data_IF_475800792693
#
_entry.id   IF_475800792693
#
_cell.length_a   1.000
_cell.length_b   1.000
_cell.length_c   1.000
_cell.angle_alpha   90.00
_cell.angle_beta   90.00
_cell.angle_gamma   90.00
#
_symmetry.space_group_name_H-M   'P 1'
#
loop_
_entity.id
_entity.type
_entity.pdbx_description
1 polymer ?
#
# COMPACT_ATOMS: atom_id res chain seq x y z
N UNK A 1 11.24 -39.85 -6.23
CA UNK A 1 10.04 -39.19 -7.16
C UNK A 1 9.35 -38.00 -6.28
N UNK A 2 8.87 -38.86 -4.62
CA UNK A 2 8.14 -38.08 -4.12
C UNK A 2 8.86 -36.94 -3.48
N UNK A 3 9.43 -36.96 -3.40
CA UNK A 3 10.89 -35.22 -2.81
C UNK A 3 10.61 -33.87 -3.65
N UNK A 4 10.15 -34.24 -4.99
CA UNK A 4 10.11 -33.03 -5.86
C UNK A 4 8.82 -32.25 -5.52
N UNK A 5 7.70 -33.12 -5.21
CA UNK A 5 6.28 -32.87 -5.13
C UNK A 5 6.35 -32.21 -3.72
N UNK A 6 6.58 -32.03 -3.04
CA UNK A 6 7.28 -31.89 -2.05
C UNK A 6 7.99 -29.89 -2.05
N UNK A 7 8.42 -30.06 -2.38
CA UNK A 7 9.52 -29.26 -2.74
C UNK A 7 9.07 -27.93 -3.08
N UNK A 8 8.27 -28.30 -4.62
CA UNK A 8 7.44 -27.26 -5.10
C UNK A 8 6.33 -26.64 -4.59
N UNK A 9 5.47 -27.52 -3.32
CA UNK A 9 3.91 -27.03 -2.68
C UNK A 9 4.72 -26.23 -1.84
N UNK A 10 5.94 -26.45 -1.00
CA UNK A 10 6.67 -25.39 0.06
C UNK A 10 7.46 -24.06 -0.65
N UNK A 11 7.45 -24.03 -1.89
CA UNK A 11 7.98 -22.65 -2.59
C UNK A 11 6.86 -22.15 -3.05
N UNK A 12 5.76 -22.85 -3.57
CA UNK A 12 3.85 -22.13 -3.39
C UNK A 12 3.34 -21.71 -2.10
N UNK A 13 4.04 -22.03 -1.69
CA UNK A 13 3.34 -21.92 0.49
C UNK A 13 4.38 -20.73 0.57
N UNK A 14 5.58 -20.33 0.68
CA UNK A 14 6.42 -19.58 0.38
C UNK A 14 6.13 -18.36 -0.14
N UNK A 15 5.38 -18.48 -1.30
CA UNK A 15 5.54 -17.29 -2.40
C UNK A 15 3.47 -17.13 -2.20
N UNK A 16 2.90 -18.06 -1.26
CA UNK A 16 1.62 -17.26 -0.93
C UNK A 16 1.56 -16.71 0.56
N UNK A 17 3.06 -17.24 1.10
CA UNK A 17 3.01 -16.69 3.03
C UNK A 17 4.09 -14.65 2.56
N UNK A 18 3.99 -14.43 1.27
CA UNK A 18 4.62 -13.11 0.83
C UNK A 18 3.62 -12.18 0.79
N UNK A 19 1.93 -12.94 0.53
CA UNK A 19 1.04 -11.49 0.63
C UNK A 19 0.40 -10.87 1.97
N UNK A 20 1.17 -10.29 2.24
CA UNK A 20 1.59 -9.23 3.22
C UNK A 20 -0.66 -8.63 3.28
N UNK A 21 -0.73 -9.20 4.02
CA UNK A 21 -2.34 -9.39 4.54
C UNK A 21 -2.28 -7.29 5.03
N UNK A 22 -2.53 -6.48 4.52
CA UNK A 22 -2.55 -5.04 4.83
C UNK A 22 -3.94 -5.06 5.65
N UNK A 23 -4.41 -5.60 6.55
CA UNK A 23 -5.24 -4.76 7.45
C UNK A 23 -5.59 -4.41 9.04
N UNK A 24 -5.54 -2.96 8.60
CA UNK A 24 -5.63 -2.39 9.92
C UNK A 24 -4.65 -1.16 10.00
N UNK A 25 -4.67 -0.01 10.97
CA UNK A 25 -4.18 1.33 10.51
C UNK A 25 -2.32 1.21 10.84
N UNK A 26 -1.96 0.25 11.80
CA UNK A 26 -0.78 0.03 11.96
C UNK A 26 -0.10 -1.12 10.94
N UNK A 27 -0.64 -2.30 10.44
CA UNK A 27 -0.57 -3.09 9.57
C UNK A 27 -0.34 -2.26 7.76
N UNK A 28 -1.38 -1.78 7.63
CA UNK A 28 -1.48 -1.06 6.43
C UNK A 28 -0.59 -0.21 6.28
N UNK A 29 0.35 0.85 7.45
CA UNK A 29 1.34 1.69 7.25
C UNK A 29 2.58 0.47 6.76
N UNK A 30 2.85 -0.87 7.20
CA UNK A 30 4.35 -1.65 7.09
C UNK A 30 4.04 -2.24 5.51
N UNK A 31 2.56 -2.43 5.08
CA UNK A 31 2.62 -2.98 3.71
C UNK A 31 2.45 -2.28 2.67
N UNK A 32 2.42 -0.60 2.91
CA UNK A 32 3.09 0.46 2.23
C UNK A 32 4.55 0.87 2.62
N UNK A 33 4.99 0.31 2.97
CA UNK A 33 6.67 0.36 3.00
C UNK A 33 6.86 -1.12 2.32
N UNK A 34 6.69 -1.70 2.43
CA UNK A 34 6.89 -2.77 1.64
C UNK A 34 6.45 -2.94 0.16
N UNK A 35 5.39 -2.44 -0.17
CA UNK A 35 5.34 -2.06 -1.47
C UNK A 35 5.89 -1.37 -1.88
N UNK A 36 6.25 0.16 -1.75
CA UNK A 36 7.10 0.73 -2.00
C UNK A 36 8.16 0.24 -2.02
N UNK A 37 8.71 -0.30 -1.60
CA UNK A 37 10.15 -1.27 -1.55
C UNK A 37 10.47 -2.40 -2.92
N UNK A 38 8.90 -2.81 -2.76
CA UNK A 38 9.30 -4.12 -3.74
C UNK A 38 8.52 -3.46 -5.16
N UNK A 39 7.86 -2.55 -5.85
CA UNK A 39 7.66 -1.64 -6.42
C UNK A 39 9.18 -1.03 -7.22
N UNK A 40 9.89 -0.42 -5.96
CA UNK A 40 10.97 0.80 -6.49
C UNK A 40 10.08 1.96 -6.81
N UNK A 41 11.04 2.87 -7.45
CA UNK A 41 10.57 4.07 -8.05
C UNK A 41 10.51 4.93 -9.11
N UNK A 42 10.93 3.75 -10.10
CA UNK A 42 11.97 4.59 -11.55
C UNK A 42 11.18 5.60 -11.84
N UNK A 43 9.80 6.04 -12.02
CA UNK A 43 9.38 7.14 -12.42
C UNK A 43 9.13 8.61 -11.59
N UNK A 44 9.49 8.08 -9.86
CA UNK A 44 9.29 9.55 -8.86
C UNK A 44 8.00 9.17 -8.35
N UNK A 45 7.12 8.14 -8.65
CA UNK A 45 5.67 8.51 -8.28
C UNK A 45 5.22 8.24 -6.76
N UNK A 46 6.29 7.36 -6.31
CA UNK A 46 6.17 6.92 -4.92
C UNK A 46 6.82 7.89 -3.88
N UNK A 47 7.97 8.32 -4.58
CA UNK A 47 8.44 9.44 -3.66
C UNK A 47 7.91 10.66 -2.57
N UNK A 48 6.41 10.83 -2.61
CA UNK A 48 6.19 11.84 -1.93
C UNK A 48 5.41 10.70 -0.23
N UNK A 49 5.48 9.63 -0.96
CA UNK A 49 4.99 8.82 0.35
C UNK A 49 6.31 8.30 1.34
N UNK A 50 6.11 9.60 2.47
CA UNK A 50 6.70 9.60 3.05
C UNK A 50 6.61 9.19 4.77
N UNK A 51 7.16 8.17 5.28
CA UNK A 51 6.77 7.26 6.26
C UNK A 51 7.56 7.99 7.51
N UNK A 52 8.37 8.94 7.53
CA UNK A 52 9.28 9.44 8.88
C UNK A 52 7.96 9.74 9.52
N UNK A 53 6.84 10.39 9.82
CA UNK A 53 5.95 10.65 10.10
C UNK A 53 5.18 9.73 10.98
N UNK A 54 5.34 8.65 11.74
CA UNK A 54 5.00 7.74 12.10
C UNK A 54 4.53 8.19 13.36
N UNK A 55 4.03 9.04 14.02
CA UNK A 55 3.66 9.52 15.27
C UNK A 55 1.89 10.20 15.07
N UNK A 56 1.86 10.67 13.90
CA UNK A 56 0.81 11.18 13.66
C UNK A 56 -0.37 9.98 13.05
N UNK A 57 -1.45 10.20 12.96
CA UNK A 57 -2.96 9.17 12.53
C UNK A 57 -2.85 10.04 11.03
N UNK A 58 -4.02 9.26 10.73
CA UNK A 58 -3.95 10.22 9.20
C UNK A 58 -3.04 10.55 7.87
N UNK A 59 -1.99 10.45 8.92
CA UNK A 59 -0.50 11.03 7.36
C UNK A 59 -0.40 10.31 6.18
N UNK A 60 -0.51 8.81 6.00
CA UNK A 60 -0.76 7.83 4.83
C UNK A 60 -2.31 8.26 3.64
N UNK A 61 -2.53 8.84 4.78
CA UNK A 61 -4.37 9.31 3.71
C UNK A 61 -4.03 9.91 2.57
N UNK A 62 -2.87 11.00 2.98
CA UNK A 62 -2.12 12.18 2.02
C UNK A 62 -1.47 12.04 0.98
N UNK A 63 -1.08 10.47 1.04
CA UNK A 63 -0.44 9.61 -0.30
C UNK A 63 -0.94 10.03 -1.28
N UNK A 64 -0.45 10.09 -2.14
CA UNK A 64 -1.07 9.98 -3.69
C UNK A 64 -1.40 8.75 -3.82
N UNK A 65 -2.86 8.35 -4.26
CA UNK A 65 -3.20 6.82 -4.80
C UNK A 65 -3.47 6.25 -3.57
N UNK A 66 -3.77 6.84 -2.17
CA UNK A 66 -4.31 6.06 -1.05
C UNK A 66 -5.53 6.56 -0.69
N UNK A 67 -6.87 5.79 -0.71
CA UNK A 67 -8.15 6.13 -0.04
C UNK A 67 -8.49 5.77 1.23
N UNK A 68 -8.45 6.22 2.42
CA UNK A 68 -8.91 5.55 4.25
C UNK A 68 -9.99 5.64 4.18
N UNK A 69 -10.20 4.76 5.10
CA UNK A 69 -11.71 4.42 5.92
C UNK A 69 -11.94 6.06 6.49
N UNK A 70 -11.00 6.50 7.15
CA UNK A 70 -11.18 7.86 7.79
C UNK A 70 -10.31 8.64 8.14
N UNK A 71 -10.13 10.16 7.53
CA UNK A 71 -9.09 11.15 7.38
C UNK A 71 -7.89 10.61 8.28
N UNK A 72 -8.42 10.84 9.48
CA UNK A 72 -7.69 10.40 11.19
C UNK A 72 -7.34 9.21 11.37
N UNK A 73 -7.23 7.77 10.40
CA UNK A 73 -7.02 6.89 10.09
C UNK A 73 -5.85 6.56 9.83
N UNK A 74 -4.60 5.82 10.05
CA UNK A 74 -3.95 4.93 8.93
C UNK A 74 -4.07 3.81 8.32
N UNK A 75 -5.97 3.53 8.08
CA UNK A 75 -6.56 2.35 8.34
C UNK A 75 -7.00 2.49 6.50
N UNK A 76 -6.29 2.17 5.22
CA UNK A 76 -6.05 2.16 4.07
C UNK A 76 -7.62 1.59 3.33
N UNK A 77 -8.36 1.80 2.68
CA UNK A 77 -9.79 1.13 2.15
C UNK A 77 -9.49 0.94 0.77
N UNK A 78 -8.78 1.76 -0.18
CA UNK A 78 -8.37 1.63 -1.84
C UNK A 78 -7.32 2.60 -1.71
N UNK A 79 -6.48 0.95 -2.20
CA UNK A 79 -4.87 1.66 -3.41
C UNK A 79 -5.09 2.30 -4.67
N UNK A 80 -4.74 2.92 -5.33
CA UNK A 80 -4.90 3.29 -6.89
C UNK A 80 -3.26 3.94 -7.92
N UNK A 81 -3.02 2.13 -7.94
CA UNK A 81 -1.04 2.91 -8.69
C UNK A 81 -1.36 2.79 -10.28
N UNK A 82 -2.37 2.43 -10.75
CA UNK A 82 -2.34 2.48 -12.22
C UNK A 82 -2.16 3.47 -13.24
N UNK A 83 -2.00 4.72 -12.46
CA UNK A 83 -2.42 6.03 -12.92
C UNK A 83 -1.40 6.95 -12.55
N UNK A 84 -0.73 6.42 -11.53
CA UNK A 84 1.00 7.26 -11.14
C UNK A 84 1.99 7.82 -12.06
N UNK A 85 1.48 8.83 -12.93
CA UNK A 85 2.78 9.00 -14.15
C UNK A 85 3.16 10.82 -13.01
N UNK A 86 4.33 10.88 -13.55
CA UNK A 86 5.31 12.01 -13.67
C UNK A 86 4.60 13.38 -13.50
N UNK A 87 3.12 13.56 -13.98
CA UNK A 87 2.34 15.08 -13.58
C UNK A 87 1.00 14.38 -14.12
N UNK A 88 0.24 13.56 -13.10
CA UNK A 88 -0.91 13.11 -13.14
C UNK A 88 -1.08 13.98 -11.61
N UNK A 89 -2.15 15.25 -12.54
CA UNK A 89 -2.77 16.25 -11.13
C UNK A 89 -4.15 15.42 -10.84
N UNK A 90 -3.86 14.75 -9.65
CA UNK A 90 -4.54 13.40 -8.69
C UNK A 90 -5.71 14.81 -8.74
N UNK A 91 -6.68 15.15 -8.76
CA UNK A 91 -7.90 15.53 -8.01
C UNK A 91 -7.96 15.03 -6.77
N UNK A 92 -8.28 15.09 -5.20
CA UNK A 92 -8.54 14.60 -4.82
C UNK A 92 -9.80 14.14 -4.93
N UNK A 93 -10.40 12.99 -4.92
CA UNK A 93 -12.00 12.48 -4.73
C UNK A 93 -12.33 13.57 -3.69
N UNK A 94 -13.20 14.26 -3.56
CA UNK A 94 -14.06 14.89 -3.19
C UNK A 94 -14.31 14.22 -1.99
N UNK A 95 -14.62 14.62 -0.78
CA UNK A 95 -15.05 13.52 0.19
C UNK A 95 -16.61 13.97 0.32
N UNK A 96 -17.16 12.91 0.45
CA UNK A 96 -18.86 12.70 0.56
C UNK A 96 -19.29 12.96 1.54
N UNK A 97 -18.90 14.81 1.78
CA UNK A 97 -19.95 15.28 2.55
C UNK A 97 -21.41 14.75 2.52
N UNK A 98 -21.74 13.89 3.20
CA UNK A 98 -23.28 13.63 3.08
C UNK A 98 -23.67 14.96 4.05
N UNK A 99 -24.59 15.26 3.61
CA UNK A 99 -25.79 16.27 3.85
C UNK A 99 -26.86 14.97 4.31
#
# INVERSE_FOLDING_TARGET
MFHFHSMKFIILLLLLGRLSSCSGSSSDVQCLKDLKESLGDPNGALSPWNFSSNHLEGYVCKFNGVECWSPDENRVLTLRLGSMGPASRFFPSRPSVLQ
#
